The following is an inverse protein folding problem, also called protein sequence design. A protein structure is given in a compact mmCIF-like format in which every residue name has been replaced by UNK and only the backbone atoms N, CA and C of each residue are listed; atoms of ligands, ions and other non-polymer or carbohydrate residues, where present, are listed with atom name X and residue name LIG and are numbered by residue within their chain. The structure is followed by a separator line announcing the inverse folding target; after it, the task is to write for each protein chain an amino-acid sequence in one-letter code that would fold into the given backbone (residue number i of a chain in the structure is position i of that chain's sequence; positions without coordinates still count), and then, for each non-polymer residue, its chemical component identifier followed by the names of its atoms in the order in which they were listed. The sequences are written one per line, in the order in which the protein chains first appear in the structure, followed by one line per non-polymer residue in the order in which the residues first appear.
data_IF_193746497939
#
_entry.id   IF_193746497939
#
_cell.length_a   1.000
_cell.length_b   1.000
_cell.length_c   1.000
_cell.angle_alpha   90.00
_cell.angle_beta   90.00
_cell.angle_gamma   90.00
#
_symmetry.space_group_name_H-M   'P 1'
#
loop_
_entity.id
_entity.type
_entity.pdbx_description
1 polymer ?
#
# COMPACT_ATOMS: atom_id res chain seq x y z
N UNK A 1 4.87 2.93 -11.11
CA UNK A 1 4.23 1.95 -10.07
C UNK A 1 3.51 2.98 -9.01
N UNK A 2 2.28 2.79 -8.50
CA UNK A 2 1.26 3.68 -7.26
C UNK A 2 1.71 3.03 -5.87
N UNK A 3 2.43 3.78 -5.07
CA UNK A 3 2.32 3.13 -3.42
C UNK A 3 1.58 3.86 -3.25
N UNK A 4 0.84 3.29 -2.09
CA UNK A 4 0.09 3.90 -0.93
C UNK A 4 0.09 2.90 0.35
N UNK A 5 0.50 4.33 1.10
CA UNK A 5 1.04 3.95 2.42
C UNK A 5 0.71 4.87 3.95
N UNK A 6 0.77 4.92 4.91
CA UNK A 6 0.48 5.56 6.07
C UNK A 6 1.20 7.25 6.14
N UNK A 7 0.97 7.97 6.53
CA UNK A 7 2.02 9.34 7.32
C UNK A 7 2.42 8.51 8.21
N UNK A 8 2.37 7.41 8.85
CA UNK A 8 3.22 7.07 10.42
C UNK A 8 4.47 7.17 9.88
N UNK A 9 5.58 7.08 11.17
CA UNK A 9 6.71 7.06 11.51
C UNK A 9 7.47 6.08 10.62
N UNK A 10 7.24 4.78 11.33
CA UNK A 10 7.62 3.58 10.26
C UNK A 10 7.69 3.41 8.50
N UNK A 11 6.06 3.68 8.17
CA UNK A 11 6.20 4.46 6.64
C UNK A 11 7.20 4.86 6.13
N UNK A 12 6.75 6.02 6.64
CA UNK A 12 8.01 7.13 6.00
C UNK A 12 9.08 6.67 6.17
N UNK A 13 9.59 6.08 6.74
CA UNK A 13 11.30 5.20 7.19
C UNK A 13 11.54 4.25 6.26
N UNK A 14 10.21 3.21 5.37
CA UNK A 14 10.53 2.35 5.01
C UNK A 14 10.17 3.13 3.66
N UNK A 15 9.83 4.09 3.16
CA UNK A 15 9.60 5.13 2.08
C UNK A 15 10.90 5.77 1.63
N UNK A 16 11.33 6.08 3.27
CA UNK A 16 12.35 7.43 3.15
C UNK A 16 13.19 7.59 1.37
N UNK A 17 14.17 6.36 1.01
CA UNK A 17 14.75 6.06 -0.06
C UNK A 17 14.11 6.32 -1.07
N UNK A 18 12.63 6.34 -1.29
CA UNK A 18 12.10 6.64 -2.75
C UNK A 18 11.90 8.08 -2.81
N UNK A 19 11.44 8.72 -1.58
CA UNK A 19 11.18 10.11 -1.55
C UNK A 19 12.60 11.14 -1.72
N UNK A 20 13.54 10.14 -1.57
CA UNK A 20 14.74 11.21 -1.23
C UNK A 20 15.20 11.01 -3.33
N UNK A 21 14.62 10.58 -3.73
CA UNK A 21 15.65 9.87 -5.22
C UNK A 21 16.82 8.93 -5.11
N UNK A 22 16.66 7.93 -4.04
CA UNK A 22 18.12 7.50 -3.87
C UNK A 22 17.72 6.05 -4.26
N UNK A 23 16.50 5.75 -5.24
CA UNK A 23 16.21 4.64 -5.74
C UNK A 23 16.05 5.06 -7.07
N UNK A 24 16.51 4.84 -8.19
CA UNK A 24 16.62 5.25 -9.26
C UNK A 24 15.77 4.34 -10.57
N UNK A 25 15.55 3.21 -10.54
CA UNK A 25 15.43 2.18 -11.17
C UNK A 25 13.90 2.15 -11.71
N UNK A 26 12.76 3.29 -11.06
CA UNK A 26 11.29 3.02 -11.35
C UNK A 26 10.77 4.41 -10.78
N UNK A 27 9.99 4.80 -11.94
CA UNK A 27 8.83 5.75 -11.67
C UNK A 27 8.14 5.37 -10.74
N UNK A 28 7.72 6.14 -9.31
CA UNK A 28 7.13 5.80 -8.32
C UNK A 28 6.09 7.14 -8.25
N UNK A 29 4.64 6.63 -8.20
CA UNK A 29 3.69 7.61 -7.38
C UNK A 29 3.16 7.06 -6.11
N UNK A 30 3.43 8.05 -5.15
CA UNK A 30 3.28 7.76 -4.17
C UNK A 30 1.11 8.17 -3.79
N UNK A 31 0.82 7.47 -3.35
CA UNK A 31 -0.40 8.07 -2.21
C UNK A 31 0.06 7.97 -0.47
N UNK A 32 -0.53 9.02 -0.15
CA UNK A 32 -0.51 9.05 1.49
C UNK A 32 -1.77 9.43 2.13
N UNK A 33 -2.28 8.59 2.89
CA UNK A 33 -3.44 8.91 3.53
C UNK A 33 -3.65 7.62 4.70
N UNK A 34 -4.26 7.99 5.62
CA UNK A 34 -4.61 6.67 6.46
C UNK A 34 -5.16 5.75 6.29
N UNK A 35 -5.19 4.90 7.28
CA UNK A 35 -5.37 3.26 6.74
C UNK A 35 -6.75 2.89 7.02
N UNK A 36 -7.89 3.73 7.09
CA UNK A 36 -8.78 3.56 6.78
C UNK A 36 -8.97 3.84 5.97
N UNK A 37 -8.93 4.82 5.23
CA UNK A 37 -9.05 5.43 3.77
C UNK A 37 -8.26 4.36 3.14
N UNK A 38 -6.66 3.21 3.07
CA UNK A 38 -6.15 2.93 2.50
C UNK A 38 -7.28 1.09 2.36
N UNK A 39 -7.61 0.74 3.32
CA UNK A 39 -8.20 -0.10 3.56
C UNK A 39 -9.84 -0.18 2.53
N UNK A 40 -10.18 1.01 2.54
CA UNK A 40 -11.48 1.10 1.36
C UNK A 40 -10.66 0.90 -0.29
N UNK A 41 -9.62 1.82 -0.58
CA UNK A 41 -9.12 1.53 -1.43
C UNK A 41 -8.52 0.12 -2.21
N UNK A 42 -8.34 -0.27 -1.26
CA UNK A 42 -7.75 -1.59 -1.55
C UNK A 42 -8.86 -2.38 -2.31
N UNK A 43 -9.66 -2.48 -2.38
CA UNK A 43 -11.00 -3.08 -3.13
C UNK A 43 -11.19 -2.57 -4.63
N UNK A 44 -10.28 -1.50 -4.66
CA UNK A 44 -10.87 -1.16 -5.66
C UNK A 44 -9.36 -1.34 -7.33
N UNK A 45 -8.40 -1.82 -6.78
CA UNK A 45 -7.89 -2.42 -7.44
C UNK A 45 -6.86 -1.89 -8.65
N UNK A 46 -6.54 -0.54 -8.14
CA UNK A 46 -6.04 0.47 -8.82
C UNK A 46 -4.81 0.80 -8.54
N UNK A 47 -3.77 -0.03 -7.27
CA UNK A 47 -2.77 0.44 -6.57
C UNK A 47 -1.97 -0.84 -7.05
N UNK A 48 -0.38 -0.30 -7.08
CA UNK A 48 0.33 -1.54 -7.38
C UNK A 48 1.18 -2.17 -6.28
N UNK A 49 0.99 -1.04 -5.19
CA UNK A 49 1.23 -1.52 -3.86
C UNK A 49 0.31 -0.58 -2.86
N UNK A 50 -0.55 -1.79 -1.34
CA UNK A 50 -0.71 -0.86 -0.81
C UNK A 50 -0.99 -1.35 0.76
N UNK A 51 -0.50 -0.31 1.20
CA UNK A 51 -0.82 -0.92 2.82
C UNK A 51 -2.11 -0.90 3.21
N UNK A 52 -2.66 -1.87 4.02
CA UNK A 52 -3.99 -2.29 4.58
C UNK A 52 -3.59 -2.87 5.90
N UNK A 53 -4.75 -2.85 6.67
CA UNK A 53 -4.74 -3.44 8.67
C UNK A 53 -5.04 -5.00 7.88
N UNK A 54 -4.08 -5.30 9.01
CA UNK A 54 -3.81 -6.67 8.96
C UNK A 54 -5.72 -8.10 8.95
N UNK A 55 -6.18 -7.35 9.53
CA UNK A 55 -7.44 -7.73 9.46
C UNK A 55 -8.29 -8.12 7.98
N UNK A 56 -8.44 -6.76 7.37
CA UNK A 56 -9.15 -7.28 5.60
C UNK A 56 -7.99 -7.71 4.78
N UNK A 57 -7.01 -8.48 4.82
CA UNK A 57 -5.87 -9.34 4.29
C UNK A 57 -6.42 -9.96 3.58
N UNK A 58 -7.36 -11.09 4.20
CA UNK A 58 -7.92 -12.31 3.42
C UNK A 58 -9.20 -11.60 2.84
N UNK A 59 -9.61 -10.69 2.53
CA UNK A 59 -11.33 -10.02 1.81
C UNK A 59 -10.73 -9.16 0.98
N UNK A 60 -9.17 -8.60 0.92
CA UNK A 60 -8.94 -8.06 -0.58
C UNK A 60 -8.07 -9.11 -1.21
N UNK A 61 -7.53 -10.09 -0.50
CA UNK A 61 -7.30 -11.03 -1.32
C UNK A 61 -8.66 -12.00 -2.37
N UNK A 62 -9.02 -12.09 -1.31
CA UNK A 62 -10.42 -12.95 -2.12
C UNK A 62 -11.57 -12.06 -3.28
N UNK A 63 -11.25 -11.06 -2.68
CA UNK A 63 -12.24 -9.88 -3.82
C UNK A 63 -10.96 -9.59 -5.05
N UNK A 64 -9.67 -9.62 -4.67
CA UNK A 64 -8.95 -9.36 -6.12
C UNK A 64 -8.95 -10.44 -7.01
N UNK A 65 -8.95 -11.52 -6.47
CA UNK A 65 -8.61 -12.96 -7.68
C UNK A 65 -9.61 -12.94 -8.99
N UNK A 66 -8.91 -12.29 -10.04
CA UNK A 66 -8.62 -13.10 -11.07
C UNK A 66 -7.55 -13.06 -11.40
N UNK A 67 -6.73 -14.09 -12.42
CA UNK A 67 -5.43 -14.10 -12.17
C UNK A 67 -4.64 -13.24 -12.64
N UNK A 68 -4.82 -12.30 -12.69
CA UNK A 68 -3.62 -10.79 -13.14
C UNK A 68 -3.20 -9.74 -12.13
N UNK A 69 -3.93 -10.17 -10.57
CA UNK A 69 -3.53 -9.09 -9.79
C UNK A 69 -1.82 -8.65 -9.76
N UNK A 70 -1.35 -7.80 -10.01
CA UNK A 70 0.02 -7.10 -9.76
C UNK A 70 0.06 -6.61 -8.59
N UNK A 71 -0.29 -6.15 -7.68
CA UNK A 71 -0.63 -5.88 -6.31
C UNK A 71 0.05 -6.77 -5.33
N UNK A 72 1.47 -5.70 -4.59
CA UNK A 72 1.71 -6.46 -3.89
C UNK A 72 1.11 -5.87 -2.43
N UNK A 73 0.56 -7.06 -1.51
CA UNK A 73 -0.10 -6.21 -0.33
C UNK A 73 0.73 -6.45 1.11
N UNK A 74 0.97 -5.11 1.81
CA UNK A 74 1.51 -5.18 3.18
C UNK A 74 0.56 -4.75 4.41
N UNK A 75 0.11 -5.91 4.99
CA UNK A 75 -0.30 -5.99 6.25
C UNK A 75 0.24 -5.14 7.82
N UNK A 76 -0.22 -4.05 7.57
CA UNK A 76 0.12 -3.61 9.12
C UNK A 76 -0.67 -3.82 10.50
N UNK A 77 -0.08 -3.50 11.28
CA UNK A 77 -0.76 -3.64 13.11
C UNK A 77 -1.32 -2.29 12.92
N UNK A 78 -2.66 -2.09 12.92
CA UNK A 78 -3.41 -0.48 13.22
C UNK A 78 -3.24 -0.75 14.44
N UNK A 79 -2.65 0.52 15.06
CA UNK A 79 -2.33 0.66 16.38
C UNK A 79 -4.03 1.70 16.86
N UNK A 80 -4.27 1.13 17.91
CA UNK A 80 -5.71 1.31 18.01
C UNK A 80 -5.66 2.84 18.17
#
# INVERSE_FOLDING_TARGET
MIIAHTPDADDAFMFYGVQNGKIRDTEMTQVIADIETLNKIAFRGELDVTAHSAHIFNEVLHFLVPPTIKTVHFAIRSSP
#
